data_IF_905549291180
#
_entry.id   IF_905549291180
#
_cell.length_a   1.000
_cell.length_b   1.000
_cell.length_c   1.000
_cell.angle_alpha   90.00
_cell.angle_beta   90.00
_cell.angle_gamma   90.00
#
_symmetry.space_group_name_H-M   'P 1'
#
loop_
_entity.id
_entity.type
_entity.pdbx_description
1 polymer ?
#
# COMPACT_ATOMS: atom_id res chain seq x y z
N UNK A 1 21.85 -50.61 50.57
CA UNK A 1 20.48 -49.76 50.65
C UNK A 1 20.54 -48.56 50.11
N UNK A 2 20.37 -48.64 48.51
CA UNK A 2 19.80 -47.39 47.84
C UNK A 2 18.40 -46.91 47.65
N UNK A 3 18.42 -45.55 47.67
CA UNK A 3 17.23 -44.66 48.35
C UNK A 3 17.38 -44.01 46.53
N UNK A 4 16.86 -44.41 45.21
CA UNK A 4 16.81 -43.61 43.87
C UNK A 4 15.34 -42.54 44.36
N UNK A 5 15.33 -41.44 44.24
CA UNK A 5 14.40 -40.57 44.12
C UNK A 5 14.72 -39.90 42.74
N UNK A 6 13.77 -40.28 41.77
CA UNK A 6 14.01 -40.34 40.28
C UNK A 6 12.69 -39.27 40.22
N UNK A 7 12.30 -38.02 40.09
CA UNK A 7 11.18 -37.22 39.99
C UNK A 7 11.27 -36.45 38.93
N UNK A 8 10.72 -37.19 37.98
CA UNK A 8 10.35 -37.21 36.47
C UNK A 8 9.23 -35.64 36.01
N UNK A 9 8.61 -35.57 37.42
CA UNK A 9 7.64 -34.09 37.16
C UNK A 9 8.10 -32.90 37.25
N UNK A 10 9.31 -33.01 38.41
CA UNK A 10 9.69 -31.58 38.56
C UNK A 10 10.78 -31.53 36.94
N UNK A 11 11.50 -32.10 36.74
CA UNK A 11 12.06 -31.47 35.19
C UNK A 11 10.93 -31.39 33.80
N UNK A 12 9.99 -31.95 34.21
CA UNK A 12 8.34 -31.84 33.11
C UNK A 12 7.73 -29.97 33.21
N UNK A 13 7.93 -29.75 34.57
CA UNK A 13 7.53 -28.72 34.89
C UNK A 13 8.02 -27.57 34.38
N UNK A 14 9.31 -27.67 35.15
CA UNK A 14 10.52 -27.10 34.74
C UNK A 14 10.43 -26.49 32.96
N UNK A 15 10.10 -27.59 32.40
CA UNK A 15 10.64 -27.90 30.96
C UNK A 15 9.12 -26.82 30.52
N UNK A 16 8.02 -27.11 31.01
CA UNK A 16 6.63 -26.67 30.81
C UNK A 16 6.60 -25.15 30.61
N UNK A 17 7.27 -24.54 32.14
CA UNK A 17 7.59 -23.27 32.23
C UNK A 17 8.79 -22.73 31.39
N UNK A 18 9.55 -23.14 31.24
CA UNK A 18 10.39 -22.67 30.41
C UNK A 18 9.87 -22.52 28.90
N UNK A 19 8.88 -23.57 28.34
CA UNK A 19 8.47 -23.03 27.21
C UNK A 19 7.40 -22.15 27.04
N UNK A 20 6.62 -22.52 28.18
CA UNK A 20 5.49 -20.86 28.37
C UNK A 20 5.85 -19.50 28.88
N UNK A 21 6.94 -19.41 28.81
CA UNK A 21 8.31 -18.25 28.89
C UNK A 21 8.56 -17.73 27.33
N UNK A 22 8.91 -18.60 26.88
CA UNK A 22 9.68 -18.65 25.48
C UNK A 22 8.29 -18.30 24.31
N UNK A 23 7.17 -18.96 24.52
CA UNK A 23 5.82 -18.54 23.81
C UNK A 23 5.30 -17.45 24.32
N UNK A 24 5.92 -16.57 25.23
CA UNK A 24 4.93 -15.34 25.56
C UNK A 24 5.96 -14.35 25.09
N UNK A 25 6.80 -14.75 24.72
CA UNK A 25 8.02 -13.55 23.98
C UNK A 25 7.97 -13.59 22.36
N UNK A 26 7.05 -14.09 21.74
CA UNK A 26 7.14 -13.82 20.51
C UNK A 26 5.57 -13.63 19.81
N UNK A 27 4.96 -12.87 20.43
CA UNK A 27 4.48 -11.91 19.68
C UNK A 27 5.27 -10.85 19.55
N UNK A 28 4.83 -10.94 18.24
CA UNK A 28 5.88 -10.03 17.16
C UNK A 28 4.77 -8.98 17.28
N UNK A 29 4.83 -7.98 18.20
CA UNK A 29 4.84 -6.55 19.01
C UNK A 29 4.72 -5.94 17.80
N UNK A 30 3.37 -5.22 16.84
CA UNK A 30 3.21 -4.59 16.04
C UNK A 30 4.50 -3.37 16.33
N UNK A 31 5.42 -3.30 15.61
CA UNK A 31 5.98 -2.07 16.29
C UNK A 31 5.00 -0.84 15.72
N UNK A 32 4.70 0.29 16.45
CA UNK A 32 3.33 1.17 16.01
C UNK A 32 3.97 2.35 14.82
N UNK A 33 5.61 1.81 14.55
CA UNK A 33 6.32 2.84 13.92
C UNK A 33 6.65 1.65 12.11
N UNK A 34 6.45 0.68 12.50
CA UNK A 34 6.76 0.03 11.26
C UNK A 34 5.24 -0.14 9.94
N UNK A 35 5.62 -0.17 8.70
CA UNK A 35 4.61 -0.27 7.45
C UNK A 35 4.22 -1.07 7.04
N UNK A 36 3.12 -1.76 7.57
CA UNK A 36 2.83 -3.16 7.16
C UNK A 36 2.08 -3.17 5.97
N UNK A 37 1.91 -2.44 5.30
CA UNK A 37 0.33 -2.47 4.43
C UNK A 37 0.87 -0.95 3.50
N UNK A 38 0.13 -0.69 1.85
CA UNK A 38 -0.17 0.18 1.31
C UNK A 38 -0.22 1.34 2.34
N UNK A 39 -0.06 2.49 2.07
CA UNK A 39 -0.07 3.28 2.60
C UNK A 39 0.34 3.56 4.17
N UNK A 40 1.24 2.50 4.07
CA UNK A 40 1.28 2.65 6.42
C UNK A 40 0.48 2.32 7.11
N UNK A 41 0.79 1.81 8.61
CA UNK A 41 -0.09 1.31 9.63
C UNK A 41 -1.87 1.87 9.17
N UNK A 42 -1.80 2.81 9.18
CA UNK A 42 -3.48 3.41 9.03
C UNK A 42 -3.92 3.57 7.62
N UNK A 43 -3.15 2.99 6.53
CA UNK A 43 -3.46 3.24 5.10
C UNK A 43 -3.55 4.73 4.79
N UNK A 44 -3.05 5.91 5.44
CA UNK A 44 -3.28 6.95 5.27
C UNK A 44 -1.78 7.61 4.53
N UNK A 45 -0.93 7.45 4.50
CA UNK A 45 0.37 7.75 4.29
C UNK A 45 1.31 8.91 5.18
N UNK A 46 1.22 8.03 6.34
CA UNK A 46 1.63 8.94 7.21
C UNK A 46 3.38 8.02 8.27
N UNK A 47 4.04 8.81 8.30
CA UNK A 47 5.39 8.12 8.84
C UNK A 47 5.41 8.88 10.12
N UNK A 48 5.57 8.30 11.05
CA UNK A 48 5.42 8.65 12.65
C UNK A 48 6.85 8.03 13.10
N UNK A 49 8.07 9.23 12.28
CA UNK A 49 9.20 9.29 12.18
C UNK A 49 9.60 9.81 13.78
N UNK A 50 10.86 9.40 13.92
CA UNK A 50 11.76 9.74 15.45
C UNK A 50 11.95 10.98 15.37
N UNK A 51 11.34 11.53 16.95
CA UNK A 51 11.52 12.82 16.84
C UNK A 51 12.80 14.02 16.87
N UNK A 52 14.06 13.17 16.72
CA UNK A 52 15.44 13.36 16.52
C UNK A 52 15.69 13.30 14.79
N UNK A 53 15.20 13.28 13.85
CA UNK A 53 15.01 12.34 12.26
C UNK A 53 15.17 13.92 12.07
N UNK A 54 16.44 14.13 10.98
CA UNK A 54 16.87 15.66 10.51
C UNK A 54 16.69 15.33 8.82
N UNK A 55 15.97 16.19 8.59
CA UNK A 55 15.04 16.69 7.44
C UNK A 55 15.73 17.51 6.08
N UNK A 56 16.86 18.22 6.93
CA UNK A 56 17.49 19.13 5.94
C UNK A 56 19.30 18.04 6.19
N UNK A 57 19.21 17.76 4.91
CA UNK A 57 20.54 16.98 4.21
C UNK A 57 21.14 17.93 3.85
N UNK A 58 21.60 19.47 3.70
CA UNK A 58 22.73 20.12 3.75
C UNK A 58 24.09 19.87 4.21
N UNK A 59 24.28 19.53 5.31
CA UNK A 59 25.16 18.60 6.45
C UNK A 59 25.63 17.05 5.76
N UNK A 60 24.42 16.18 6.31
CA UNK A 60 24.15 15.39 6.64
C UNK A 60 23.01 14.20 5.94
N UNK A 61 23.59 13.89 4.35
CA UNK A 61 22.81 12.87 3.86
C UNK A 61 22.47 11.45 4.22
N UNK A 62 21.16 10.85 3.42
CA UNK A 62 20.54 10.13 3.82
C UNK A 62 22.04 8.69 3.05
N UNK A 63 21.90 8.22 4.24
CA UNK A 63 23.18 6.76 3.95
C UNK A 63 23.02 5.42 3.61
N UNK A 64 23.35 4.58 2.22
CA UNK A 64 23.09 3.53 1.96
C UNK A 64 23.24 2.69 3.07
N UNK A 65 22.65 1.78 3.29
CA UNK A 65 22.64 0.41 4.80
C UNK A 65 23.09 -0.50 3.74
N UNK A 66 21.89 -0.83 2.56
CA UNK A 66 22.32 -2.34 2.05
C UNK A 66 21.21 -1.70 0.80
N UNK A 67 21.79 -2.48 -0.33
CA UNK A 67 21.17 -2.81 -1.97
C UNK A 67 21.33 -3.87 -2.37
N UNK A 68 19.85 -4.79 -3.21
CA UNK A 68 19.96 -5.81 -3.70
C UNK A 68 19.26 -6.06 -4.61
N UNK A 69 19.63 -6.66 -5.84
CA UNK A 69 18.75 -7.00 -6.90
C UNK A 69 17.68 -7.66 -7.28
N UNK A 70 16.85 -7.23 -7.61
CA UNK A 70 15.55 -7.45 -7.51
C UNK A 70 15.06 -7.72 -9.06
N UNK A 71 13.80 -8.77 -9.57
CA UNK A 71 12.83 -8.70 -10.96
C UNK A 71 12.40 -7.33 -11.17
N UNK A 72 11.95 -6.90 -12.43
CA UNK A 72 10.75 -6.02 -12.72
C UNK A 72 9.74 -6.14 -11.76
N UNK A 73 8.89 -5.16 -11.45
CA UNK A 73 7.95 -5.10 -11.02
C UNK A 73 7.70 -3.16 -10.09
N UNK A 74 6.48 -3.36 -9.71
CA UNK A 74 5.96 -2.10 -9.25
C UNK A 74 5.22 -2.16 -7.61
N UNK A 75 5.38 -2.99 -7.21
CA UNK A 75 4.95 -3.63 -6.26
C UNK A 75 5.88 -2.81 -4.88
N UNK A 76 4.71 -1.93 -3.38
CA UNK A 76 5.42 -1.38 -2.75
C UNK A 76 5.89 -2.69 -1.49
N UNK A 77 6.38 -1.91 -0.80
CA UNK A 77 7.48 -2.12 0.13
C UNK A 77 6.42 -2.50 1.10
N UNK A 78 6.57 -3.74 2.47
CA UNK A 78 6.10 -3.57 3.56
C UNK A 78 6.75 -4.04 4.83
N UNK A 79 6.95 -3.63 5.59
CA UNK A 79 7.70 -3.77 6.62
C UNK A 79 7.33 -4.17 8.31
N UNK A 80 7.37 -5.31 8.94
CA UNK A 80 7.11 -5.37 9.93
C UNK A 80 8.05 -6.04 10.95
N UNK A 81 8.90 -5.19 12.19
CA UNK A 81 10.09 -5.90 13.05
C UNK A 81 11.12 -5.86 12.13
N UNK A 82 11.82 -6.97 12.04
CA UNK A 82 12.53 -7.29 11.04
C UNK A 82 12.82 -8.05 9.37
N UNK A 83 11.35 -8.19 9.39
CA UNK A 83 11.05 -8.47 8.05
C UNK A 83 10.54 -7.22 7.33
N UNK A 84 11.00 -7.35 5.98
CA UNK A 84 10.96 -6.02 4.73
C UNK A 84 10.16 -7.06 3.48
N UNK A 85 9.38 -6.81 2.88
CA UNK A 85 8.46 -7.91 2.06
C UNK A 85 8.22 -6.83 1.05
N UNK A 86 8.42 -7.55 -0.40
CA UNK A 86 8.03 -7.30 -1.71
C UNK A 86 7.35 -8.42 -2.52
N UNK A 87 7.15 -7.56 -3.96
CA UNK A 87 7.19 -8.77 -4.82
C UNK A 87 8.03 -8.54 -6.35
N UNK A 88 8.58 -9.39 -6.56
CA UNK A 88 8.85 -8.51 -8.00
C UNK A 88 8.05 -10.36 -9.40
N UNK A 89 8.90 -10.23 -10.69
CA UNK A 89 8.69 -10.90 -11.71
C UNK A 89 10.17 -11.27 -11.88
N UNK A 90 10.80 -12.45 -11.57
CA UNK A 90 11.51 -13.56 -12.09
C UNK A 90 11.80 -14.15 -13.40
N UNK A 91 12.65 -14.40 -14.63
CA UNK A 91 12.40 -15.51 -15.28
C UNK A 91 13.13 -16.64 -14.73
N UNK A 92 12.47 -17.62 -15.39
CA UNK A 92 12.28 -18.89 -15.12
C UNK A 92 12.96 -19.48 -16.38
N UNK A 93 14.16 -20.58 -16.43
CA UNK A 93 14.57 -20.95 -17.24
C UNK A 93 13.95 -22.26 -18.13
N UNK A 94 12.29 -22.48 -17.90
CA UNK A 94 11.47 -23.24 -17.93
C UNK A 94 10.40 -22.99 -19.28
N UNK A 95 10.32 -21.45 -19.30
CA UNK A 95 9.77 -20.43 -20.14
C UNK A 95 9.62 -21.01 -21.98
N UNK A 96 10.94 -21.72 -22.04
CA UNK A 96 11.44 -22.49 -23.65
C UNK A 96 11.63 -20.82 -24.13
N UNK A 97 11.92 -19.87 -23.78
CA UNK A 97 12.25 -18.29 -24.00
C UNK A 97 11.11 -17.30 -24.80
N UNK A 98 9.97 -17.95 -23.89
CA UNK A 98 8.79 -17.02 -23.58
C UNK A 98 8.95 -15.60 -23.19
N UNK A 99 9.10 -14.54 -23.27
CA UNK A 99 9.57 -13.57 -22.37
C UNK A 99 8.21 -13.20 -21.31
N UNK A 100 7.43 -13.08 -21.87
CA UNK A 100 5.69 -13.32 -21.24
C UNK A 100 5.41 -14.03 -20.21
N UNK A 101 6.08 -15.61 -20.19
CA UNK A 101 6.22 -16.45 -19.04
C UNK A 101 6.99 -16.16 -18.06
N UNK A 102 6.97 -16.52 -16.28
CA UNK A 102 7.89 -16.42 -15.82
C UNK A 102 7.79 -16.57 -14.65
N UNK A 103 8.17 -16.31 -12.97
CA UNK A 103 7.49 -16.48 -11.91
C UNK A 103 7.47 -15.28 -11.58
N UNK A 104 6.14 -14.79 -10.76
CA UNK A 104 5.96 -13.98 -9.86
C UNK A 104 6.43 -14.49 -8.18
N UNK A 105 7.39 -13.85 -7.24
CA UNK A 105 7.75 -14.05 -6.45
C UNK A 105 7.41 -13.28 -5.86
N UNK A 106 6.95 -13.64 -4.01
CA UNK A 106 6.85 -13.01 -2.79
C UNK A 106 8.46 -13.24 -2.04
N UNK A 107 8.59 -12.11 -1.88
CA UNK A 107 10.25 -12.11 -0.52
C UNK A 107 10.02 -11.85 0.22
N UNK A 108 11.29 -11.74 0.89
CA UNK A 108 11.41 -11.92 2.65
C UNK A 108 12.94 -11.32 2.94
N UNK A 109 13.02 -9.85 2.85
CA UNK A 109 14.45 -9.41 3.25
C UNK A 109 14.85 -9.57 4.75
N UNK A 110 16.04 -9.91 5.36
CA UNK A 110 16.48 -9.15 6.54
C UNK A 110 16.52 -7.39 6.81
N UNK A 111 15.85 -6.79 7.38
CA UNK A 111 15.25 -5.30 7.53
C UNK A 111 16.99 -4.62 7.57
N UNK A 112 17.69 -5.45 8.44
CA UNK A 112 19.11 -4.41 8.75
C UNK A 112 20.44 -4.87 7.59
N UNK A 113 20.08 -6.11 7.15
CA UNK A 113 21.12 -6.69 6.19
C UNK A 113 20.85 -6.33 4.90
N UNK A 114 19.56 -6.88 4.53
CA UNK A 114 18.94 -7.27 2.89
C UNK A 114 19.34 -8.44 2.71
N UNK A 115 19.81 -9.28 3.60
CA UNK A 115 19.58 -10.52 3.10
C UNK A 115 18.26 -11.52 2.63
N UNK A 116 18.16 -12.29 2.14
CA UNK A 116 17.35 -13.43 1.84
C UNK A 116 16.61 -14.22 3.28
N UNK A 117 15.52 -13.74 3.68
CA UNK A 117 15.07 -15.09 4.48
C UNK A 117 14.12 -15.78 4.06
N UNK A 118 13.26 -15.60 2.93
CA UNK A 118 12.23 -16.45 2.56
C UNK A 118 11.80 -16.07 1.37
N UNK A 119 11.70 -17.14 0.35
CA UNK A 119 10.69 -16.57 -1.11
C UNK A 119 9.30 -17.66 -1.44
N UNK A 120 8.72 -17.33 -1.92
CA UNK A 120 7.67 -17.73 -2.20
C UNK A 120 7.23 -17.62 -3.59
N UNK A 121 7.64 -18.53 -4.94
CA UNK A 121 7.23 -18.18 -6.15
C UNK A 121 6.31 -19.04 -6.77
N UNK A 122 5.45 -18.52 -7.95
CA UNK A 122 4.40 -19.20 -9.03
C UNK A 122 4.40 -19.14 -9.88
N UNK A 123 3.91 -19.79 -10.78
CA UNK A 123 4.27 -19.48 -12.25
C UNK A 123 3.36 -18.31 -12.45
N UNK A 124 3.59 -17.39 -13.46
CA UNK A 124 2.61 -16.17 -14.15
C UNK A 124 3.12 -15.97 -15.49
N UNK A 125 1.80 -15.66 -16.17
CA UNK A 125 1.97 -15.69 -17.69
C UNK A 125 1.38 -14.09 -17.81
N UNK A 126 2.18 -13.24 -18.49
CA UNK A 126 1.83 -11.80 -18.59
C UNK A 126 1.25 -11.38 -20.26
N UNK A 127 0.42 -13.00 -20.89
CA UNK A 127 0.02 -12.58 -22.36
C UNK A 127 -1.28 -11.68 -22.39
N UNK A 128 -2.27 -11.41 -21.17
CA UNK A 128 -3.13 -10.39 -21.64
C UNK A 128 -2.78 -8.94 -20.50
N UNK A 129 -1.72 -8.58 -20.47
CA UNK A 129 -0.91 -7.23 -20.00
C UNK A 129 -0.37 -6.64 -20.88
N UNK A 130 -0.91 -5.45 -21.38
CA UNK A 130 0.31 -4.14 -21.74
C UNK A 130 1.28 -3.89 -21.16
N UNK A 131 2.13 -4.67 -20.45
CA UNK A 131 3.47 -4.43 -20.20
C UNK A 131 3.51 -5.64 -19.57
N UNK A 132 5.06 -6.05 -19.46
CA UNK A 132 5.69 -7.59 -18.41
C UNK A 132 6.57 -6.67 -17.20
N UNK A 133 6.28 -5.92 -16.70
CA UNK A 133 6.75 -5.71 -15.34
C UNK A 133 6.11 -6.38 -14.42
N UNK A 134 6.17 -6.70 -13.36
CA UNK A 134 6.06 -7.87 -12.52
C UNK A 134 5.12 -7.11 -11.24
N UNK A 135 4.26 -7.79 -10.51
CA UNK A 135 3.03 -7.76 -9.47
C UNK A 135 2.99 -6.16 -8.60
N UNK A 136 2.20 -5.30 -8.46
CA UNK A 136 1.87 -4.14 -8.45
C UNK A 136 1.29 -3.71 -6.76
N UNK A 137 0.65 -4.83 -6.53
CA UNK A 137 0.09 -4.57 -4.98
C UNK A 137 1.56 -4.68 -4.16
N UNK A 138 1.08 -3.67 -2.65
CA UNK A 138 2.04 -3.75 -1.75
C UNK A 138 1.35 -4.77 -0.89
N UNK A 139 2.36 -6.16 0.05
CA UNK A 139 1.88 -6.77 0.45
C UNK A 139 1.49 -6.02 1.55
N UNK A 140 0.27 -6.70 2.33
CA UNK A 140 -0.33 -6.25 3.85
C UNK A 140 -0.17 -8.10 4.52
N UNK A 141 0.59 -6.90 5.58
CA UNK A 141 1.07 -7.97 7.04
C UNK A 141 -0.21 -7.49 7.69
N UNK A 142 -0.30 -8.77 8.30
CA UNK A 142 -1.46 -8.67 9.55
C UNK A 142 -1.13 -10.50 10.70
N UNK A 143 -1.17 -9.64 11.91
CA UNK A 143 -1.15 -10.70 12.38
C UNK A 143 -0.02 -12.13 12.24
N UNK A 144 0.89 -11.65 11.91
CA UNK A 144 1.63 -12.75 11.49
C UNK A 144 1.91 -13.63 10.00
N UNK A 145 0.97 -13.11 9.03
CA UNK A 145 0.44 -13.14 7.74
C UNK A 145 0.74 -11.99 7.14
N UNK A 146 1.17 -12.97 5.70
CA UNK A 146 1.61 -11.92 4.68
C UNK A 146 0.20 -12.14 3.83
N UNK A 147 -0.17 -11.02 3.36
CA UNK A 147 -1.61 -11.38 2.07
C UNK A 147 -0.85 -10.76 0.52
N UNK A 148 -1.03 -11.42 -0.21
CA UNK A 148 -0.54 -10.76 -1.63
C UNK A 148 -1.67 -10.80 -2.71
N UNK A 149 -1.95 -10.21 -3.99
CA UNK A 149 -2.84 -10.26 -5.65
C UNK A 149 -1.60 -10.31 -5.82
N UNK A 150 -1.28 -11.21 -7.03
CA UNK A 150 -0.42 -11.31 -8.24
C UNK A 150 -1.27 -10.40 -9.57
N UNK A 151 -0.43 -9.96 -10.17
CA UNK A 151 -1.07 -9.54 -11.44
C UNK A 151 -1.62 -9.82 -12.39
N UNK A 152 -1.89 -11.30 -12.14
CA UNK A 152 -2.67 -12.45 -12.63
C UNK A 152 -3.30 -12.98 -12.08
N UNK A 153 -3.66 -12.52 -10.48
CA UNK A 153 -5.10 -12.53 -9.90
C UNK A 153 -4.43 -13.89 -8.94
N UNK A 154 -3.18 -14.32 -8.92
CA UNK A 154 -2.88 -15.34 -7.37
C UNK A 154 -3.32 -14.89 -6.32
N UNK A 155 -3.89 -14.73 -5.33
CA UNK A 155 -4.28 -14.23 -4.32
C UNK A 155 -4.07 -15.41 -2.97
N UNK A 156 -2.78 -14.52 -2.73
CA UNK A 156 -1.92 -15.84 -1.42
C UNK A 156 -1.55 -15.35 -0.23
N UNK A 157 -1.83 -15.66 1.03
CA UNK A 157 -1.65 -16.16 2.04
C UNK A 157 -0.24 -17.06 2.46
N UNK A 158 0.47 -16.27 3.76
CA UNK A 158 1.80 -16.98 3.33
C UNK A 158 1.74 -16.59 4.75
N UNK A 159 2.49 -17.49 5.76
CA UNK A 159 3.41 -17.04 6.87
C UNK A 159 4.66 -16.34 6.88
N UNK A 160 4.19 -15.12 7.61
CA UNK A 160 5.36 -13.48 7.42
C UNK A 160 6.75 -14.09 7.69
N UNK A 161 6.99 -14.88 8.38
CA UNK A 161 8.20 -15.53 9.03
C UNK A 161 9.16 -16.54 8.32
N UNK A 162 8.27 -17.49 7.96
CA UNK A 162 8.60 -18.53 7.49
C UNK A 162 8.63 -18.51 6.05
N UNK A 163 7.57 -17.54 4.98
CA UNK A 163 7.30 -17.65 3.71
C UNK A 163 6.23 -18.60 3.36
N UNK A 164 5.94 -19.99 4.32
CA UNK A 164 5.15 -21.02 3.82
C UNK A 164 3.47 -20.56 3.48
N UNK A 165 3.28 -21.35 2.42
CA UNK A 165 1.84 -20.96 1.97
C UNK A 165 0.81 -21.92 3.15
N UNK A 166 0.55 -20.82 3.34
CA UNK A 166 -1.27 -20.99 4.45
C UNK A 166 -2.28 -21.63 3.63
N UNK A 167 -2.50 -20.49 2.26
CA UNK A 167 -3.32 -21.03 1.50
C UNK A 167 -2.91 -19.80 0.02
N UNK A 168 -3.52 -20.48 -1.00
CA UNK A 168 -3.89 -19.78 -2.47
C UNK A 168 -5.10 -19.91 -3.09
N UNK A 169 -5.58 -19.16 -4.09
CA UNK A 169 -6.61 -19.08 -4.51
C UNK A 169 -6.13 -18.10 -5.83
N UNK A 170 -6.45 -19.19 -7.56
CA UNK A 170 -6.40 -18.83 -8.39
C UNK A 170 -7.71 -17.97 -8.76
N UNK A 171 -7.86 -16.61 -9.08
CA UNK A 171 -9.24 -15.82 -9.03
C UNK A 171 -9.30 -16.27 -10.51
N UNK A 172 -8.74 -15.94 -11.36
CA UNK A 172 -9.14 -16.16 -12.79
C UNK A 172 -9.41 -17.74 -13.44
N UNK A 173 -8.83 -17.81 -12.86
CA UNK A 173 -9.04 -19.92 -12.78
C UNK A 173 -10.47 -20.45 -12.17
N UNK A 174 -10.47 -20.00 -10.95
CA UNK A 174 -11.50 -20.46 -10.16
C UNK A 174 -12.74 -19.49 -9.98
N UNK A 175 -12.83 -18.43 -10.71
CA UNK A 175 -13.70 -17.38 -10.23
C UNK A 175 -14.01 -16.57 -11.00
N UNK A 176 -13.25 -17.25 -12.64
CA UNK A 176 -13.44 -16.36 -13.63
C UNK A 176 -13.30 -14.92 -13.84
N UNK A 177 -12.67 -14.34 -12.55
CA UNK A 177 -11.60 -12.89 -12.66
C UNK A 177 -11.12 -12.29 -13.74
N UNK A 178 -11.90 -10.94 -14.03
CA UNK A 178 -10.86 -10.55 -15.34
C UNK A 178 -9.98 -9.42 -15.19
N UNK A 179 -8.71 -10.02 -15.87
CA UNK A 179 -7.63 -9.22 -15.22
C UNK A 179 -8.00 -7.82 -16.05
N UNK A 180 -7.28 -6.87 -14.83
CA UNK A 180 -7.09 -5.54 -15.85
C UNK A 180 -6.05 -5.27 -16.85
N UNK A 181 -6.49 -4.44 -17.97
CA UNK A 181 -5.20 -4.08 -18.70
C UNK A 181 -3.96 -3.84 -18.12
N UNK A 182 -3.24 -3.40 -17.03
CA UNK A 182 -2.42 -3.23 -16.85
C UNK A 182 -2.06 -4.24 -15.24
N UNK A 183 -2.81 -5.36 -15.06
CA UNK A 183 -2.73 -6.10 -13.67
C UNK A 183 -3.50 -5.48 -12.77
N UNK A 184 -3.48 -6.35 -11.85
CA UNK A 184 -4.59 -6.26 -10.61
C UNK A 184 -3.32 -5.65 -10.09
N UNK A 185 -3.39 -4.50 -9.11
CA UNK A 185 -2.58 -3.68 -8.03
C UNK A 185 -3.21 -3.10 -6.68
N UNK A 186 -4.85 -3.16 -6.93
CA UNK A 186 -5.83 -3.34 -5.64
C UNK A 186 -4.82 -3.77 -3.88
N UNK A 187 -4.04 -3.26 -3.26
CA UNK A 187 -3.83 -3.91 -2.30
C UNK A 187 -4.57 -4.80 -1.42
N UNK A 188 -4.21 -5.81 -0.86
CA UNK A 188 -5.42 -6.48 -0.23
C UNK A 188 -5.58 -5.84 1.44
N UNK A 189 -6.98 -5.36 1.44
CA UNK A 189 -7.17 -4.67 2.53
C UNK A 189 -7.80 -5.50 3.86
N UNK A 190 -7.13 -5.95 4.83
CA UNK A 190 -7.47 -6.33 6.28
C UNK A 190 -8.71 -5.55 7.20
N UNK A 191 -9.87 -6.20 7.32
CA UNK A 191 -10.71 -5.64 8.56
C UNK A 191 -11.43 -6.31 9.07
N UNK A 192 -11.62 -6.29 10.45
CA UNK A 192 -11.87 -6.81 11.41
C UNK A 192 -11.07 -7.86 12.11
N UNK A 193 -9.82 -7.73 11.47
CA UNK A 193 -8.66 -8.76 12.02
C UNK A 193 -9.00 -9.66 11.21
N UNK A 194 -10.16 -10.27 10.31
CA UNK A 194 -10.25 -11.64 9.92
C UNK A 194 -11.03 -12.00 8.57
N UNK A 195 -11.42 -10.74 7.57
CA UNK A 195 -12.09 -10.12 6.44
C UNK A 195 -11.00 -9.44 5.47
N UNK A 196 -10.97 -10.53 4.57
CA UNK A 196 -9.83 -9.84 3.92
C UNK A 196 -10.83 -9.48 1.86
N UNK A 197 -10.52 -8.18 2.24
CA UNK A 197 -11.26 -7.66 1.25
C UNK A 197 -10.42 -7.17 -0.44
N UNK A 198 -10.99 -7.24 -1.26
CA UNK A 198 -10.35 -7.64 -2.62
C UNK A 198 -11.00 -7.10 -3.94
N UNK A 199 -10.35 -5.99 -4.50
CA UNK A 199 -11.19 -5.29 -5.48
C UNK A 199 -10.31 -6.74 -6.93
N UNK A 200 -11.31 -6.99 -7.50
CA UNK A 200 -11.15 -8.40 -8.52
C UNK A 200 -12.16 -8.53 -9.69
N UNK A 201 -13.46 -8.06 -9.53
CA UNK A 201 -14.31 -8.62 -10.19
C UNK A 201 -14.28 -9.60 -10.86
N UNK A 202 -14.80 -10.83 -9.86
CA UNK A 202 -15.10 -11.93 -9.81
C UNK A 202 -15.94 -12.56 -10.77
N UNK A 203 -16.62 -13.35 -11.03
CA UNK A 203 -17.92 -13.78 -11.82
C UNK A 203 -18.25 -14.44 -10.93
N UNK A 204 -20.15 -14.59 -10.66
CA UNK A 204 -20.64 -13.31 -11.35
C UNK A 204 -20.99 -12.52 -10.16
N UNK A 205 -20.94 -11.25 -10.71
CA UNK A 205 -20.79 -9.97 -9.55
C UNK A 205 -20.15 -9.98 -8.24
N UNK A 206 -18.84 -9.57 -8.82
CA UNK A 206 -17.63 -9.77 -7.85
C UNK A 206 -16.99 -8.59 -7.99
N UNK A 207 -17.46 -7.22 -8.22
CA UNK A 207 -16.08 -6.09 -8.09
C UNK A 207 -15.65 -6.01 -7.03
N UNK A 208 -15.67 -6.31 -6.35
CA UNK A 208 -15.35 -6.56 -4.38
C UNK A 208 -15.88 -7.85 -4.24
N UNK A 209 -15.03 -8.43 -3.38
CA UNK A 209 -15.45 -9.37 -2.81
C UNK A 209 -14.52 -9.62 -1.12
N UNK A 210 -15.14 -10.21 -0.22
CA UNK A 210 -14.09 -10.54 0.86
C UNK A 210 -14.14 -12.09 1.08
N UNK A 211 -13.07 -12.55 1.52
CA UNK A 211 -12.53 -14.14 1.95
C UNK A 211 -11.84 -13.70 3.30
N UNK A 212 -12.43 -14.93 4.37
CA UNK A 212 -11.82 -15.32 5.41
C UNK A 212 -10.32 -15.26 5.38
N UNK A 213 -9.54 -14.42 5.88
CA UNK A 213 -8.29 -14.15 5.89
C UNK A 213 -7.95 -15.90 6.67
N UNK A 214 -7.49 -16.50 7.10
CA UNK A 214 -6.99 -17.84 7.25
C UNK A 214 -7.48 -19.03 6.75
N UNK A 215 -8.33 -18.91 5.88
CA UNK A 215 -8.25 -20.67 5.14
C UNK A 215 -8.85 -19.77 3.56
N UNK A 216 -9.07 -18.35 3.19
CA UNK A 216 -9.01 -17.84 1.57
C UNK A 216 -10.30 -18.40 1.31
N UNK A 217 -11.28 -18.23 2.09
CA UNK A 217 -12.83 -18.88 1.76
C UNK A 217 -13.44 -18.04 1.10
N UNK A 218 -14.87 -17.87 0.24
CA UNK A 218 -15.11 -16.56 0.67
C UNK A 218 -16.15 -16.74 1.28
N UNK A 219 -16.17 -15.13 1.77
CA UNK A 219 -17.46 -14.69 2.87
C UNK A 219 -18.67 -14.17 2.00
N UNK A 220 -18.15 -12.79 1.08
CA UNK A 220 -19.81 -12.39 0.26
C UNK A 220 -18.73 -11.70 -0.92
N UNK A 221 -19.35 -11.64 -2.23
CA UNK A 221 -18.64 -10.55 -2.99
C UNK A 221 -20.36 -9.92 -3.82
N UNK A 222 -19.77 -8.65 -4.33
CA UNK A 222 -20.90 -7.71 -4.64
C UNK A 222 -20.03 -7.01 -5.79
N UNK A 223 -21.39 -6.49 -6.52
CA UNK A 223 -20.76 -5.31 -7.77
C UNK A 223 -20.75 -5.85 -9.20
N UNK A 224 -21.35 -5.08 -9.94
CA UNK A 224 -21.07 -5.80 -11.38
C UNK A 224 -20.08 -4.82 -12.43
N UNK A 225 -19.01 -3.40 -11.61
CA UNK A 225 -18.44 -3.08 -12.66
C UNK A 225 -17.09 -3.80 -12.46
N UNK A 226 -16.01 -3.35 -13.67
CA UNK A 226 -14.90 -4.08 -13.52
C UNK A 226 -14.04 -3.67 -13.15
N UNK A 227 -12.76 -4.38 -12.14
CA UNK A 227 -12.15 -3.73 -11.69
C UNK A 227 -11.15 -2.68 -11.48
N UNK A 228 -11.23 -2.21 -11.03
CA UNK A 228 -9.88 -0.74 -10.66
C UNK A 228 -9.01 -1.08 -10.26
N UNK A 229 -8.00 -0.56 -10.03
CA UNK A 229 -6.08 -0.38 -9.48
C UNK A 229 -6.13 -0.09 -7.62
N UNK A 230 -6.86 0.44 -7.38
CA UNK A 230 -7.27 0.95 -5.90
C UNK A 230 -8.19 -0.17 -5.28
N UNK A 231 -7.77 -0.39 -3.75
CA UNK A 231 -8.67 -1.16 -2.15
C UNK A 231 -9.48 -0.27 -1.82
N UNK A 232 -10.33 -0.59 -1.68
CA UNK A 232 -11.11 0.59 -0.84
C UNK A 232 -11.31 1.30 0.27
N UNK A 233 -11.85 2.04 1.03
CA UNK A 233 -11.73 2.49 2.53
C UNK A 233 -12.43 1.70 3.44
N UNK A 234 -12.35 1.87 4.73
CA UNK A 234 -13.16 1.40 5.49
C UNK A 234 -13.28 3.15 6.52
N UNK A 235 -14.61 3.76 6.33
CA UNK A 235 -14.72 4.58 6.82
C UNK A 235 -15.73 4.56 8.14
N UNK A 236 -15.53 5.21 9.07
CA UNK A 236 -16.10 5.78 10.16
C UNK A 236 -17.06 6.59 10.06
N UNK A 237 -18.56 6.99 10.84
CA UNK A 237 -19.20 7.57 11.08
C UNK A 237 -20.59 7.32 12.25
N UNK A 238 -20.14 8.16 13.42
CA UNK A 238 -20.99 8.08 14.85
C UNK A 238 -20.44 6.22 14.71
N UNK A 239 -21.84 5.79 15.16
CA UNK A 239 -21.77 4.33 15.06
C UNK A 239 -21.92 3.26 13.76
N UNK A 240 -21.93 4.00 12.46
CA UNK A 240 -21.96 3.54 11.33
C UNK A 240 -20.90 3.40 10.46
N UNK A 241 -20.53 2.33 10.01
CA UNK A 241 -19.49 1.62 9.04
C UNK A 241 -19.38 1.23 7.54
N UNK A 242 -18.66 1.61 6.59
CA UNK A 242 -18.76 1.02 5.30
C UNK A 242 -17.50 0.92 4.52
N UNK A 243 -17.89 -0.26 3.71
CA UNK A 243 -16.40 0.06 2.62
C UNK A 243 -17.15 1.17 1.98
N UNK A 244 -15.36 2.28 1.12
CA UNK A 244 -16.26 2.69 0.20
C UNK A 244 -14.94 2.69 -1.25
N UNK A 245 -15.42 2.54 -1.96
CA UNK A 245 -14.62 1.44 -3.35
C UNK A 245 -14.97 2.73 -4.36
N UNK A 246 -13.81 2.67 -5.34
CA UNK A 246 -13.67 3.34 -6.52
C UNK A 246 -13.65 2.48 -7.83
N UNK A 247 -14.44 2.38 -8.51
CA UNK A 247 -14.61 1.78 -9.76
C UNK A 247 -14.35 2.15 -11.05
N UNK A 248 -14.11 1.22 -11.71
CA UNK A 248 -14.27 1.83 -13.41
C UNK A 248 -15.39 2.48 -13.70
N UNK A 249 -16.74 2.31 -12.89
CA UNK A 249 -17.69 3.28 -13.29
C UNK A 249 -18.16 3.95 -11.90
N UNK A 250 -18.01 3.67 -10.75
CA UNK A 250 -18.73 4.60 -9.64
C UNK A 250 -17.91 4.23 -8.41
N UNK A 251 -18.44 5.44 -7.79
CA UNK A 251 -18.08 5.32 -6.74
C UNK A 251 -19.12 4.95 -5.59
N UNK A 252 -18.69 3.74 -4.49
CA UNK A 252 -19.03 2.89 -4.13
C UNK A 252 -19.49 2.54 -2.54
N UNK A 253 -20.42 3.04 -1.85
CA UNK A 253 -20.77 2.52 -0.56
C UNK A 253 -21.37 1.34 -0.31
N UNK A 254 -20.51 0.47 0.47
CA UNK A 254 -21.11 -1.21 0.67
C UNK A 254 -20.61 -1.69 2.16
N UNK A 255 -21.73 -2.00 2.91
CA UNK A 255 -22.20 -3.12 3.72
C UNK A 255 -20.57 -3.84 4.14
N UNK A 256 -19.43 -3.31 5.22
CA UNK A 256 -18.38 -4.16 5.30
C UNK A 256 -18.78 -5.37 5.65
N UNK A 257 -20.02 -5.82 6.07
CA UNK A 257 -20.58 -7.27 6.93
C UNK A 257 -20.82 -8.19 5.91
N UNK A 258 -21.34 -7.43 4.74
CA UNK A 258 -22.29 -8.60 3.56
C UNK A 258 -21.94 -8.26 1.99
N UNK A 259 -21.39 -6.73 1.76
CA UNK A 259 -20.77 -6.32 0.67
C UNK A 259 -22.35 -5.49 0.01
N UNK A 260 -23.17 -5.53 0.69
CA UNK A 260 -24.57 -4.87 0.62
C UNK A 260 -24.24 -3.38 -0.05
N UNK A 261 -24.46 -3.21 -1.35
CA UNK A 261 -24.00 -1.71 -1.88
C UNK A 261 -25.35 -0.91 -1.41
N UNK A 262 -25.25 0.53 -0.72
CA UNK A 262 -25.88 1.20 0.36
C UNK A 262 -26.06 3.15 -0.99
N UNK A 263 -25.09 2.76 -1.49
CA UNK A 263 -25.35 3.73 -2.97
C UNK A 263 -24.04 3.61 -3.56
N UNK A 264 -24.49 3.85 -4.66
CA UNK A 264 -23.61 4.45 -6.12
C UNK A 264 -23.92 5.83 -6.41
N UNK A 265 -22.60 6.29 -6.92
CA UNK A 265 -22.51 7.68 -7.20
C UNK A 265 -21.61 7.23 -8.82
N UNK A 266 -22.57 7.23 -10.08
CA UNK A 266 -21.80 7.58 -11.66
C UNK A 266 -20.00 7.91 -11.92
N UNK A 267 -19.14 7.47 -12.02
CA UNK A 267 -18.19 8.13 -12.42
C UNK A 267 -17.41 7.41 -13.40
N UNK A 268 -17.54 7.15 -14.98
CA UNK A 268 -16.79 6.53 -15.87
C UNK A 268 -15.30 7.11 -16.16
N UNK A 269 -14.23 6.39 -15.89
CA UNK A 269 -13.18 6.78 -16.27
C UNK A 269 -12.58 6.28 -17.22
N UNK A 270 -12.05 6.88 -18.10
CA UNK A 270 -10.92 6.23 -19.46
C UNK A 270 -9.85 4.98 -18.80
N UNK A 271 -10.23 4.07 -19.37
CA UNK A 271 -9.45 2.24 -19.53
C UNK A 271 -9.31 2.05 -18.16
N UNK A 272 -10.22 2.51 -17.60
CA UNK A 272 -10.77 1.92 -16.21
C UNK A 272 -9.78 2.53 -14.82
N UNK A 273 -8.70 3.70 -14.96
CA UNK A 273 -7.93 4.10 -14.50
C UNK A 273 -8.36 4.69 -12.73
N UNK A 274 -9.26 3.87 -12.02
CA UNK A 274 -9.72 4.30 -10.48
C UNK A 274 -8.50 3.88 -9.99
N UNK A 275 -7.16 4.54 -9.62
CA UNK A 275 -5.95 4.57 -9.09
C UNK A 275 -5.99 5.11 -7.82
N UNK A 276 -6.12 6.21 -7.52
CA UNK A 276 -5.82 7.08 -6.44
C UNK A 276 -7.16 6.97 -5.14
N UNK A 277 -6.52 6.43 -3.87
CA UNK A 277 -7.27 5.61 -2.83
C UNK A 277 -7.74 6.30 -2.72
N UNK A 278 -9.10 6.59 -2.26
CA UNK A 278 -10.68 7.74 -2.00
C UNK A 278 -10.00 8.47 -0.43
N UNK A 279 -9.63 9.50 -0.16
CA UNK A 279 -9.42 10.44 0.66
C UNK A 279 -11.53 10.92 1.49
N UNK A 280 -11.25 9.88 3.05
CA UNK A 280 -12.65 10.67 3.44
C UNK A 280 -12.10 11.35 4.86
N UNK A 281 -13.26 12.69 4.26
CA UNK A 281 -12.47 13.80 5.77
C UNK A 281 -14.31 14.52 5.92
N UNK A 282 -14.52 14.25 7.43
CA UNK A 282 -15.65 15.61 7.42
C UNK A 282 -17.03 14.98 6.74
N UNK A 283 -16.98 13.46 6.46
CA UNK A 283 -18.18 13.20 6.49
C UNK A 283 -18.29 13.43 4.99
N UNK A 284 -17.20 13.88 4.31
CA UNK A 284 -16.49 13.69 2.90
C UNK A 284 -15.77 12.63 2.02
N UNK A 285 -16.22 12.16 1.05
CA UNK A 285 -15.41 11.43 0.15
C UNK A 285 -15.01 11.87 -1.20
N UNK A 286 -13.49 12.02 -0.96
CA UNK A 286 -12.64 12.43 -2.50
C UNK A 286 -12.32 11.37 -2.97
N UNK A 287 -12.73 11.60 -4.57
CA UNK A 287 -12.00 11.01 -6.02
C UNK A 287 -11.20 11.49 -6.58
N UNK A 288 -9.92 11.00 -6.86
CA UNK A 288 -8.93 11.71 -8.10
C UNK A 288 -8.69 11.28 -9.28
N UNK A 289 -9.08 11.44 -10.53
CA UNK A 289 -9.24 10.81 -11.34
C UNK A 289 -8.64 11.70 -12.17
N UNK A 290 -7.60 10.67 -13.56
CA UNK A 290 -6.69 11.03 -14.32
C UNK A 290 -6.87 12.13 -15.58
N UNK A 291 -7.89 11.26 -16.40
CA UNK A 291 -8.88 12.40 -17.59
C UNK A 291 -9.97 13.19 -16.80
N UNK A 292 -10.58 12.23 -16.26
CA UNK A 292 -12.03 12.83 -15.54
C UNK A 292 -11.96 13.86 -14.61
N UNK A 293 -11.08 14.06 -14.03
CA UNK A 293 -11.02 15.16 -13.02
C UNK A 293 -11.12 14.52 -11.84
N UNK A 294 -11.62 15.34 -10.57
CA UNK A 294 -11.90 14.61 -8.74
C UNK A 294 -13.61 15.65 -8.60
N UNK A 295 -14.03 14.38 -7.95
CA UNK A 295 -15.34 14.55 -7.37
C UNK A 295 -14.97 14.45 -5.90
N UNK A 296 -15.94 15.48 -4.91
CA UNK A 296 -16.55 15.55 -3.71
C UNK A 296 -17.77 15.08 -3.52
N UNK A 297 -18.04 13.93 -2.80
CA UNK A 297 -19.46 13.27 -2.51
C UNK A 297 -19.45 13.49 -0.81
N UNK A 298 -20.86 14.06 -0.75
CA UNK A 298 -20.88 13.93 1.08
C UNK A 298 -21.48 13.14 0.94
N UNK A 299 -21.87 12.11 2.36
CA UNK A 299 -22.37 11.11 3.08
C UNK A 299 -23.20 11.56 3.76
N UNK A 300 -24.65 10.28 4.13
CA UNK A 300 -25.24 11.07 5.50
C UNK A 300 -24.47 10.10 6.58
N UNK A 301 -25.45 10.38 8.00
CA UNK A 301 -24.51 10.50 8.86
C UNK A 301 -24.69 8.33 9.06
N UNK A 302 -25.82 8.13 8.65
CA UNK A 302 -25.68 6.51 8.85
C UNK A 302 -25.45 6.24 7.45
N UNK A 303 -24.57 6.73 6.95
CA UNK A 303 -24.15 6.08 5.81
C UNK A 303 -24.46 5.79 4.35
N UNK A 304 -25.79 5.39 4.55
CA UNK A 304 -26.84 5.22 3.39
C UNK A 304 -27.20 6.24 2.46
N UNK A 305 -27.00 7.13 2.18
CA UNK A 305 -27.10 7.80 1.42
C UNK A 305 -26.08 9.03 0.87
N UNK A 306 -25.49 9.21 -0.53
CA UNK A 306 -24.57 10.07 -0.83
C UNK A 306 -24.94 11.22 -1.88
N UNK A 307 -24.27 12.29 -2.01
CA UNK A 307 -24.86 13.04 -3.22
C UNK A 307 -23.33 13.71 -3.29
N UNK A 308 -23.53 14.08 -4.91
CA UNK A 308 -22.17 15.02 -5.26
C UNK A 308 -22.21 16.22 -4.47
N UNK A 309 -21.28 16.78 -4.38
CA UNK A 309 -20.96 17.98 -3.61
C UNK A 309 -20.61 19.14 -4.91
N UNK A 310 -19.30 18.85 -5.33
CA UNK A 310 -18.31 19.02 -6.95
C UNK A 310 -17.68 18.15 -7.26
N UNK A 311 -17.38 18.60 -8.81
CA UNK A 311 -16.55 17.81 -9.58
C UNK A 311 -16.03 19.20 -10.24
N UNK A 312 -14.29 18.68 -10.85
CA UNK A 312 -13.40 19.67 -11.37
C UNK A 312 -12.64 18.34 -12.71
N UNK A 313 -12.10 19.24 -13.47
CA UNK A 313 -11.60 18.08 -14.64
C UNK A 313 -10.47 19.18 -14.84
N UNK A 314 -9.87 20.65 -15.12
CA UNK A 314 -8.81 20.66 -15.37
C UNK A 314 -7.66 20.99 -14.20
N UNK A 315 -7.71 21.13 -13.26
CA UNK A 315 -6.66 21.27 -12.29
C UNK A 315 -6.69 20.29 -11.39
N UNK A 316 -7.69 19.54 -11.05
CA UNK A 316 -7.33 18.61 -9.81
C UNK A 316 -7.51 16.80 -10.67
N UNK A 317 -6.55 16.29 -11.45
CA UNK A 317 -6.54 15.45 -12.50
C UNK A 317 -5.07 14.58 -11.96
N UNK A 318 -5.34 13.64 -11.33
CA UNK A 318 -4.70 12.75 -10.75
C UNK A 318 -4.25 11.55 -11.10
N UNK A 319 -3.08 10.92 -11.38
CA UNK A 319 -2.91 9.81 -11.54
C UNK A 319 -2.89 8.84 -11.01
N UNK A 320 -1.99 7.98 -10.37
CA UNK A 320 -0.73 7.20 -9.56
C UNK A 320 -0.56 8.14 -8.09
N UNK A 321 -0.30 9.60 -8.12
CA UNK A 321 0.14 9.54 -6.86
C UNK A 321 -1.30 9.87 -5.85
N UNK A 322 -1.19 9.73 -4.54
CA UNK A 322 -2.00 9.44 -3.89
C UNK A 322 -2.33 10.77 -3.30
N UNK A 323 -2.98 11.50 -3.15
CA UNK A 323 -3.40 13.12 -2.57
C UNK A 323 -3.19 13.18 -1.36
N UNK A 324 -2.54 13.95 -0.50
CA UNK A 324 -2.42 14.30 1.45
C UNK A 324 -3.52 15.29 1.61
N UNK A 325 -4.04 14.75 2.82
CA UNK A 325 -4.99 15.80 2.88
C UNK A 325 -4.48 16.39 4.79
N UNK A 326 -4.71 17.72 4.41
CA UNK A 326 -4.68 18.31 5.90
C UNK A 326 -4.80 19.43 6.48
N UNK A 327 -5.74 19.66 7.52
CA UNK A 327 -5.99 20.71 7.89
C UNK A 327 -6.86 21.51 6.70
N UNK A 328 -7.68 20.49 6.29
CA UNK A 328 -9.17 21.61 5.31
C UNK A 328 -8.24 21.41 3.72
N UNK A 329 -7.13 21.36 3.48
CA UNK A 329 -6.55 21.37 2.42
C UNK A 329 -5.91 20.24 1.76
N UNK A 330 -6.06 20.04 0.56
CA UNK A 330 -5.75 18.61 -0.49
C UNK A 330 -4.49 18.88 -1.06
N UNK A 331 -3.28 18.51 -1.40
CA UNK A 331 -2.50 18.31 -2.04
C UNK A 331 -2.21 16.94 -3.15
N UNK A 332 -2.37 17.17 -3.93
CA UNK A 332 -2.39 16.22 -5.29
C UNK A 332 -1.58 16.94 -6.05
N UNK A 333 -0.82 15.65 -7.04
CA UNK A 333 -0.20 15.41 -7.86
C UNK A 333 -1.07 15.55 -9.52
N UNK A 334 -0.94 17.27 -10.16
CA UNK A 334 -1.45 17.08 -10.90
C UNK A 334 -0.60 16.75 -12.41
N UNK A 335 -1.39 16.04 -13.13
CA UNK A 335 -0.82 15.78 -14.90
C UNK A 335 0.11 17.04 -15.27
N UNK A 336 -0.43 18.51 -14.99
CA UNK A 336 0.10 19.71 -16.19
C UNK A 336 0.79 20.69 -15.43
N UNK A 337 -0.02 20.41 -13.81
CA UNK A 337 0.10 21.78 -13.18
C UNK A 337 1.34 21.53 -11.43
N UNK A 338 2.29 20.13 -11.59
CA UNK A 338 2.86 19.67 -10.38
C UNK A 338 1.83 19.59 -9.22
N UNK A 339 2.05 19.69 -8.06
CA UNK A 339 1.49 19.68 -6.78
C UNK A 339 0.60 20.78 -6.97
N UNK A 340 -0.83 20.65 -6.75
CA UNK A 340 -1.93 21.61 -6.58
C UNK A 340 -2.17 21.34 -5.20
N UNK A 341 -2.38 22.45 -4.42
CA UNK A 341 -3.22 22.34 -3.30
C UNK A 341 -4.53 23.13 -3.63
N UNK A 342 -5.35 22.63 -2.86
CA UNK A 342 -7.09 22.99 -3.03
C UNK A 342 -7.59 22.64 -1.40
N UNK A 343 -8.97 23.99 -2.09
CA UNK A 343 -9.66 23.21 -0.47
C UNK A 343 -10.45 22.29 -0.76
N UNK A 344 -10.55 21.26 0.38
CA UNK A 344 -11.92 20.25 -0.13
C UNK A 344 -12.77 20.68 -0.23
N UNK A 345 -13.57 21.19 0.68
CA UNK A 345 -14.82 21.50 0.56
C UNK A 345 -15.27 22.26 -0.64
N UNK A 346 -14.83 23.40 -0.86
CA UNK A 346 -14.83 24.11 -2.12
C UNK A 346 -14.53 23.63 -3.73
N UNK A 347 -13.47 22.76 -3.47
CA UNK A 347 -12.67 22.74 -4.54
C UNK A 347 -11.35 24.00 -5.42
N UNK A 348 -11.92 24.95 -4.41
CA UNK A 348 -10.97 25.62 -4.77
C UNK A 348 -9.65 26.04 -4.97
N UNK A 349 -8.70 25.86 -6.20
CA UNK A 349 -7.08 25.59 -6.35
C UNK A 349 -6.64 27.38 -5.17
N UNK A 350 -5.63 26.65 -4.30
CA UNK A 350 -5.20 27.67 -3.48
C UNK A 350 -3.94 28.01 -3.92
N UNK A 351 -2.69 26.93 -4.59
CA UNK A 351 -1.78 27.28 -5.41
C UNK A 351 -1.39 25.84 -5.95
N UNK A 352 -0.15 26.11 -6.70
CA UNK A 352 0.61 24.91 -7.49
C UNK A 352 1.93 24.96 -7.52
N UNK A 353 2.67 24.09 -7.10
CA UNK A 353 3.93 24.07 -6.95
C UNK A 353 4.74 23.95 -8.45
N UNK A 354 3.99 24.52 -9.78
CA UNK A 354 4.71 24.48 -10.74
C UNK A 354 5.46 23.33 -11.39
N UNK A 355 5.19 22.33 -11.47
CA UNK A 355 6.09 20.89 -11.57
C UNK A 355 7.69 21.09 -10.48
N UNK A 356 7.28 22.03 -9.73
CA UNK A 356 9.12 22.12 -8.33
C UNK A 356 9.38 20.63 -8.13
N UNK A 357 8.37 19.63 -7.54
CA UNK A 357 8.31 18.61 -6.75
C UNK A 357 8.64 17.10 -8.13
N UNK A 358 8.12 17.43 -9.08
CA UNK A 358 8.73 16.38 -10.17
C UNK A 358 8.63 16.93 -11.28
N UNK A 359 9.54 16.23 -11.93
CA UNK A 359 9.50 17.22 -13.73
C UNK A 359 8.18 16.39 -14.13
N UNK A 360 7.47 17.91 -14.88
CA UNK A 360 6.69 17.61 -16.09
C UNK A 360 6.54 16.23 -16.49
N UNK A 361 5.88 15.18 -17.10
CA UNK A 361 5.51 14.21 -17.77
C UNK A 361 4.82 13.98 -17.95
N UNK A 362 4.56 12.70 -19.00
CA UNK A 362 3.20 12.16 -19.47
C UNK A 362 2.21 11.61 -18.41
N UNK A 363 3.38 10.86 -17.35
CA UNK A 363 2.33 10.11 -16.33
C UNK A 363 3.57 10.57 -15.38
N UNK A 364 3.30 12.20 -14.49
CA UNK A 364 4.11 12.34 -13.48
C UNK A 364 3.68 11.48 -12.27
N UNK A 365 4.86 10.94 -11.30
CA UNK A 365 4.28 10.40 -10.30
C UNK A 365 5.56 11.17 -9.19
N UNK A 366 4.51 10.60 -7.99
CA UNK A 366 5.34 10.56 -6.37
C UNK A 366 4.40 10.18 -5.47
N UNK A 367 5.03 9.48 -4.71
CA UNK A 367 4.39 8.45 -3.72
C UNK A 367 4.50 9.96 -2.26
N UNK A 368 3.64 10.15 -1.90
CA UNK A 368 3.71 11.89 -1.51
C UNK A 368 3.17 10.67 1.02
N UNK A 369 3.99 10.81 1.85
CA UNK A 369 3.43 10.60 2.91
C UNK A 369 4.44 11.57 3.77
N UNK A 370 3.37 11.80 4.58
CA UNK A 370 3.19 12.69 5.78
C UNK A 370 4.31 12.30 6.88
N UNK A 371 5.30 13.36 7.51
CA UNK A 371 5.86 13.05 8.70
C UNK A 371 5.23 13.68 9.54
N UNK A 372 4.98 12.63 10.93
CA UNK A 372 4.17 12.99 11.96
C UNK A 372 3.36 13.91 11.29
N UNK A 373 2.28 14.92 12.95
CA UNK A 373 1.34 15.51 12.58
C UNK A 373 2.20 17.13 12.35
N UNK A 374 2.64 16.96 11.36
CA UNK A 374 3.70 18.69 10.97
C UNK A 374 2.96 18.89 9.19
N UNK A 375 3.84 19.98 9.03
CA UNK A 375 3.90 20.74 7.44
C UNK A 375 4.71 19.92 6.62
N UNK A 376 5.86 18.87 7.28
CA UNK A 376 6.47 18.06 6.46
C UNK A 376 6.27 17.28 5.63
N UNK A 377 6.40 16.49 4.40
CA UNK A 377 6.36 15.61 3.71
C UNK A 377 7.49 14.35 3.01
N UNK A 378 7.42 13.47 2.81
CA UNK A 378 8.78 12.68 2.70
C UNK A 378 7.79 12.44 1.29
N UNK A 379 8.61 12.81 -0.54
CA UNK A 379 7.90 12.89 -1.69
C UNK A 379 9.17 11.52 -2.33
N UNK A 380 8.70 10.14 -2.69
CA UNK A 380 9.46 9.33 -3.96
C UNK A 380 8.95 10.08 -5.15
N UNK A 381 9.71 10.81 -5.91
CA UNK A 381 9.33 10.99 -7.24
C UNK A 381 10.08 9.54 -8.19
N UNK A 382 9.11 10.27 -9.47
CA UNK A 382 9.16 9.15 -10.14
C UNK A 382 10.62 9.07 -11.01
N UNK A 383 11.53 9.98 -10.79
CA UNK A 383 12.84 9.40 -10.70
C UNK A 383 13.82 9.28 -10.13
N UNK A 384 13.41 8.65 -9.24
CA UNK A 384 13.96 8.22 -8.08
C UNK A 384 14.69 8.79 -6.56
N UNK A 385 14.25 10.37 -7.16
CA UNK A 385 14.78 10.92 -5.82
C UNK A 385 13.73 11.17 -4.79
N UNK A 386 14.14 10.76 -3.26
CA UNK A 386 13.38 11.26 -2.13
C UNK A 386 14.10 12.82 -1.80
N UNK A 387 12.55 13.30 -1.45
CA UNK A 387 12.65 14.86 -1.34
C UNK A 387 11.73 15.27 -0.22
N UNK A 388 12.30 15.96 1.02
CA UNK A 388 11.87 16.42 2.09
C UNK A 388 11.07 17.80 1.89
N UNK A 389 9.67 18.19 1.52
CA UNK A 389 8.83 19.17 1.34
C UNK A 389 8.28 19.93 2.62
N UNK A 390 8.07 20.61 3.08
CA UNK A 390 6.69 21.82 3.33
C UNK A 390 5.93 21.51 2.61
N UNK A 391 4.50 21.24 2.82
CA UNK A 391 2.82 21.46 2.17
C UNK A 391 2.42 21.79 3.28
N UNK A 392 1.77 23.39 3.25
CA UNK A 392 0.42 24.27 3.89
C UNK A 392 -0.06 24.78 2.74
N UNK A 393 -1.49 24.89 3.24
CA UNK A 393 -1.69 26.75 2.55
C UNK A 393 -1.68 27.94 1.93
N UNK A 394 -0.43 27.93 2.57
CA UNK A 394 0.90 29.16 2.25
C UNK A 394 1.68 28.82 0.95
N UNK A 395 1.96 27.51 0.95
CA UNK A 395 3.03 27.52 -0.12
C UNK A 395 3.69 25.69 -0.05
N UNK A 396 4.03 25.47 -1.21
CA UNK A 396 5.01 24.84 -1.23
C UNK A 396 6.53 25.19 -1.09
N UNK A 397 7.52 24.31 -0.06
CA UNK A 397 9.24 24.74 -0.30
C UNK A 397 10.08 23.37 -0.11
N UNK A 398 10.76 23.58 -1.02
CA UNK A 398 11.58 21.73 -0.90
C UNK A 398 12.82 22.22 0.02
N UNK A 399 12.94 21.16 1.20
CA UNK A 399 13.68 21.20 2.12
C UNK A 399 15.27 20.57 1.58
N UNK A 400 15.13 19.25 1.23
CA UNK A 400 16.27 18.50 0.75
C UNK A 400 15.79 17.37 -0.17
N UNK A 401 17.02 17.20 -1.27
CA UNK A 401 16.31 16.10 -2.04
C UNK A 401 17.59 15.12 -2.83
N UNK A 402 17.43 13.88 -2.50
CA UNK A 402 18.86 13.16 -2.42
C UNK A 402 18.22 12.24 -3.76
N UNK A 403 19.17 11.56 -4.22
CA UNK A 403 18.54 10.25 -5.67
C UNK A 403 18.34 9.08 -4.64
N UNK A 404 17.69 7.95 -4.47
CA UNK A 404 17.93 6.72 -3.94
C UNK A 404 17.70 5.37 -4.61
N UNK A 405 17.02 5.78 -5.77
CA UNK A 405 16.71 4.77 -7.13
C UNK A 405 16.82 5.21 -8.28
N UNK A 406 16.63 4.50 -9.43
CA UNK A 406 16.54 4.59 -10.59
C UNK A 406 14.62 4.71 -10.80
N UNK A 407 14.42 5.38 -11.89
CA UNK A 407 12.78 5.23 -12.08
C UNK A 407 12.32 4.56 -11.73
N UNK A 408 10.95 4.90 -10.86
CA UNK A 408 9.90 3.82 -9.98
C UNK A 408 8.70 4.24 -9.97
N UNK A 409 7.75 3.91 -9.46
CA UNK A 409 6.06 3.84 -9.48
C UNK A 409 6.25 3.26 -8.38
N UNK A 410 7.24 2.43 -7.73
CA UNK A 410 6.75 1.27 -6.63
C UNK A 410 6.86 2.75 -5.33
N UNK A 411 6.23 2.16 -4.31
CA UNK A 411 5.70 2.96 -2.91
C UNK A 411 6.60 2.49 -2.13
N UNK A 412 7.60 3.54 -1.36
CA UNK A 412 8.52 3.57 -0.20
C UNK A 412 8.09 2.72 0.79
N UNK A 413 8.34 2.60 1.66
CA UNK A 413 8.28 2.15 3.23
C UNK A 413 8.98 2.57 4.02
N UNK A 414 8.79 2.57 5.30
CA UNK A 414 9.21 3.06 6.27
C UNK A 414 9.47 2.55 7.27
N UNK A 415 10.50 2.57 8.20
CA UNK A 415 10.31 1.90 9.65
C UNK A 415 11.39 2.38 10.51
N UNK A 416 11.51 3.45 11.70
CA UNK A 416 12.35 3.80 12.38
C UNK A 416 12.71 5.36 11.47
N UNK A 417 14.43 5.25 11.61
CA UNK A 417 15.14 5.72 10.49
C UNK A 417 15.45 5.12 9.12
N UNK A 418 14.03 4.41 8.99
CA UNK A 418 14.82 3.93 7.55
C UNK A 418 13.93 3.80 6.70
N UNK A 419 14.63 4.03 4.88
CA UNK A 419 13.69 4.50 4.03
C UNK A 419 13.82 2.74 2.97
N UNK A 420 12.93 1.89 2.90
CA UNK A 420 12.99 1.37 1.38
C UNK A 420 12.29 1.45 0.69
N UNK A 421 13.04 1.93 -0.71
CA UNK A 421 12.61 1.55 -2.19
C UNK A 421 13.10 0.67 -2.65
N UNK A 422 12.54 0.43 -4.14
CA UNK A 422 13.09 0.09 -5.34
C UNK A 422 12.52 1.05 -6.56
N UNK A 423 13.31 0.09 -7.47
CA UNK A 423 13.17 0.32 -8.97
C UNK A 423 12.78 -1.45 -9.74
N UNK A 424 12.97 -1.17 -11.02
CA UNK A 424 13.12 -2.36 -11.80
C UNK A 424 13.93 -3.14 -11.89
N UNK A 425 15.26 -3.05 -10.79
CA UNK A 425 16.55 -3.65 -10.96
C UNK A 425 17.22 -3.90 -9.50
N UNK A 426 16.70 -2.95 -8.53
CA UNK A 426 17.20 -3.10 -7.12
C UNK A 426 16.24 -2.55 -5.96
N UNK A 427 16.40 -3.01 -5.04
CA UNK A 427 15.40 -2.94 -3.92
C UNK A 427 17.04 -2.18 -3.23
N UNK A 428 16.57 -1.16 -2.54
CA UNK A 428 17.75 -0.23 -1.51
C UNK A 428 16.71 0.20 0.08
N UNK A 429 17.90 0.25 1.31
CA UNK A 429 17.69 0.52 2.12
C UNK A 429 18.65 2.11 2.55
N UNK A 430 17.97 3.00 2.19
CA UNK A 430 19.09 4.28 3.17
C UNK A 430 18.39 4.28 4.63
N UNK A 431 19.67 4.86 5.56
CA UNK A 431 19.81 4.97 7.02
C UNK A 431 19.42 7.00 6.50
N UNK A 432 18.21 7.65 7.40
CA UNK A 432 17.64 8.80 6.77
C UNK A 432 18.99 9.72 8.71
N UNK A 433 19.11 10.88 8.61
CA UNK A 433 20.11 11.02 9.42
C UNK A 433 19.37 11.32 10.46
N UNK A 434 20.25 11.72 12.09
CA UNK A 434 19.65 11.90 13.19
C UNK A 434 20.41 12.87 13.80
N UNK A 435 20.03 13.79 15.25
CA UNK A 435 20.75 14.89 15.69
C UNK A 435 21.20 13.75 16.91
N UNK A 436 22.33 13.23 17.08
CA UNK A 436 22.96 13.26 18.37
C UNK A 436 22.85 14.54 19.44
N UNK A 437 21.78 14.02 20.34
CA UNK A 437 22.15 15.01 21.18
C UNK A 437 23.54 15.26 22.20
N UNK A 438 24.26 15.63 22.13
CA UNK A 438 25.09 16.34 22.51
C UNK A 438 24.80 15.82 24.47
N UNK A 439 25.29 15.10 24.62
CA UNK A 439 25.19 14.28 26.30
C UNK A 439 25.36 15.88 27.04
N UNK A 440 24.32 16.22 27.90
CA UNK A 440 24.67 17.08 28.61
C UNK A 440 25.70 17.39 29.94
#
# INVERSE_FOLDING_TARGET
>A
MHLHLSHPKVFLLALLLVYSLFLNSLQAQQTLNDWPRWRGPAGAGEWDAPENIQLDWSTDKPALVWERVVGPSYSGIAVSGDLVITMDRIDNDQTGGDPLAGDERVFCVNKKTGDLIWQFSYPAHYKDLDYNKGPRVTPTIHQGKVYTLGAVGHLTCLNATSGMKIWQRDLVAEEKAKVPTWGYSASPLIINDSQLIIHAALQPNGCFAAFDSNTGKEIWRNGDDPAGYTAPILIKRGEAQQLVGWTPKHIIGMSAANGKINWKIPYEVTYGVSIATPIYEQGHILVCGYWEGSKLIKVSDDLKTAKLVWEENEYLRGLMSQPLYREGHVYLLDKQHGIVCFNLITGKIVWTDKNQLTPRGRNPQASLVWVNNSSRAMCLNAEGELVVTSLSSDGYSELSRHKITEFTWAHPAFSKDLIFARDDKKMVCYRLPRKVSQPK
#
